data_IF_949150574777
#
_entry.id   IF_949150574777
#
_cell.length_a   1.000
_cell.length_b   1.000
_cell.length_c   1.000
_cell.angle_alpha   90.00
_cell.angle_beta   90.00
_cell.angle_gamma   90.00
#
_symmetry.space_group_name_H-M   'P 1'
#
loop_
_entity.id
_entity.type
_entity.pdbx_description
1 polymer ?
#
# COMPACT_ATOMS: atom_id res chain seq x y z
N UNK A 1 -49.08 -31.09 -6.59
CA UNK A 1 -48.17 -30.18 -6.76
C UNK A 1 -46.98 -30.70 -6.97
N UNK A 2 -46.26 -30.62 -7.76
CA UNK A 2 -44.85 -31.60 -7.84
C UNK A 2 -43.60 -30.41 -7.50
N UNK A 3 -42.41 -30.39 -6.53
CA UNK A 3 -42.00 -29.56 -6.28
C UNK A 3 -40.88 -30.26 -7.45
N UNK A 4 -40.33 -29.42 -8.45
CA UNK A 4 -39.11 -29.34 -9.06
C UNK A 4 -37.97 -28.63 -8.52
N UNK A 5 -37.29 -29.55 -7.96
CA UNK A 5 -36.14 -29.78 -7.38
C UNK A 5 -35.03 -29.31 -8.66
N UNK A 6 -34.90 -27.85 -8.96
CA UNK A 6 -33.78 -27.78 -9.97
C UNK A 6 -32.10 -27.99 -9.32
N UNK A 7 -31.61 -29.01 -9.80
CA UNK A 7 -30.58 -29.57 -9.24
C UNK A 7 -29.96 -28.61 -10.32
N UNK A 8 -28.97 -27.77 -9.23
CA UNK A 8 -27.48 -26.61 -9.86
C UNK A 8 -26.72 -27.89 -10.04
N UNK A 9 -26.08 -27.88 -11.18
CA UNK A 9 -25.41 -28.67 -11.69
C UNK A 9 -23.74 -28.60 -10.89
N UNK A 10 -23.23 -29.49 -10.85
CA UNK A 10 -21.52 -29.61 -9.60
C UNK A 10 -21.03 -28.76 -10.10
N UNK A 11 -20.90 -28.85 -11.60
CA UNK A 11 -19.68 -27.96 -12.68
C UNK A 11 -20.21 -26.54 -12.01
N UNK A 12 -21.22 -25.61 -11.95
CA UNK A 12 -22.04 -24.54 -11.49
C UNK A 12 -21.74 -23.99 -10.09
N UNK A 13 -22.08 -24.96 -8.79
CA UNK A 13 -21.34 -25.20 -7.50
C UNK A 13 -19.85 -25.01 -7.64
N UNK A 14 -19.18 -25.27 -8.35
CA UNK A 14 -17.52 -25.38 -8.15
C UNK A 14 -17.23 -24.48 -9.25
N UNK A 15 -17.66 -23.80 -9.89
CA UNK A 15 -17.10 -22.33 -10.75
C UNK A 15 -17.62 -20.96 -9.56
N UNK A 16 -18.81 -21.13 -9.05
CA UNK A 16 -19.12 -20.37 -7.98
C UNK A 16 -18.21 -20.24 -6.71
N UNK A 17 -17.84 -21.48 -5.94
CA UNK A 17 -17.04 -21.54 -5.24
C UNK A 17 -15.44 -21.15 -5.39
N UNK A 18 -14.92 -21.57 -6.49
CA UNK A 18 -13.41 -21.08 -7.37
C UNK A 18 -13.67 -19.70 -7.37
N UNK A 19 -14.74 -18.90 -7.52
CA UNK A 19 -14.82 -17.65 -7.26
C UNK A 19 -14.87 -16.65 -6.35
N UNK A 20 -15.37 -17.57 -5.26
CA UNK A 20 -15.69 -17.14 -4.32
C UNK A 20 -14.12 -17.04 -2.88
N UNK A 21 -13.19 -18.07 -3.22
CA UNK A 21 -12.22 -18.26 -2.90
C UNK A 21 -11.55 -16.87 -3.06
N UNK A 22 -11.44 -17.11 -5.04
CA UNK A 22 -10.26 -15.99 -5.47
C UNK A 22 -10.84 -14.50 -5.05
N UNK A 23 -11.97 -14.27 -5.30
CA UNK A 23 -12.42 -12.83 -3.88
C UNK A 23 -11.95 -12.57 -2.82
N UNK A 24 -12.20 -13.73 -2.31
CA UNK A 24 -11.36 -13.70 -0.65
C UNK A 24 -9.86 -13.69 -0.67
N UNK A 25 -9.61 -14.26 -1.56
CA UNK A 25 -7.79 -13.89 -1.53
C UNK A 25 -7.35 -12.67 -2.42
N UNK A 26 -8.14 -11.91 -3.16
CA UNK A 26 -7.77 -10.83 -3.94
C UNK A 26 -8.01 -9.91 -2.64
N UNK A 27 -9.34 -9.54 -1.82
CA UNK A 27 -9.42 -9.09 -1.12
C UNK A 27 -8.28 -9.11 0.30
N UNK A 28 -8.22 -10.12 0.72
CA UNK A 28 -6.88 -10.41 1.57
C UNK A 28 -5.56 -10.04 1.12
N UNK A 29 -5.52 -9.74 -0.54
CA UNK A 29 -4.22 -9.34 -0.83
C UNK A 29 -4.03 -7.57 -1.06
N UNK A 30 -5.10 -7.53 -1.49
CA UNK A 30 -5.89 -5.86 -1.30
C UNK A 30 -5.36 -5.07 0.29
N UNK A 31 -5.92 -6.01 1.20
CA UNK A 31 -5.94 -5.30 2.74
C UNK A 31 -3.97 -5.04 3.00
N UNK A 32 -3.40 -6.30 2.72
CA UNK A 32 -2.24 -6.49 2.81
C UNK A 32 -0.98 -5.47 2.51
N UNK A 33 -1.46 -5.29 0.78
CA UNK A 33 -0.91 -3.56 0.10
C UNK A 33 -1.28 -2.21 0.90
N UNK A 34 -2.57 -2.18 1.58
CA UNK A 34 -3.18 -0.83 2.02
C UNK A 34 -2.41 -1.14 3.64
N UNK A 35 -2.18 -2.17 3.88
CA UNK A 35 -1.06 -2.54 5.30
C UNK A 35 0.14 -1.65 5.45
N UNK A 36 0.76 -2.90 4.13
CA UNK A 36 2.45 -2.19 4.37
C UNK A 36 2.44 -0.98 3.53
N UNK A 37 1.47 -0.09 3.11
CA UNK A 37 1.98 1.03 2.30
C UNK A 37 1.71 2.02 3.82
N UNK A 38 1.00 1.88 4.37
CA UNK A 38 0.61 2.84 5.85
C UNK A 38 1.64 2.39 6.46
N UNK A 39 2.44 1.36 6.71
CA UNK A 39 3.49 1.38 7.49
C UNK A 39 4.44 2.50 7.37
N UNK A 40 4.57 2.08 5.88
CA UNK A 40 5.58 2.84 5.09
C UNK A 40 5.69 4.58 5.42
N UNK A 41 4.20 4.81 5.29
CA UNK A 41 3.88 6.38 5.50
C UNK A 41 4.39 6.73 6.87
N UNK A 42 3.75 5.65 7.50
CA UNK A 42 3.67 6.40 8.95
C UNK A 42 5.42 6.00 9.74
N UNK A 43 6.12 5.13 8.96
CA UNK A 43 7.64 5.50 9.43
C UNK A 43 8.53 6.42 8.73
N UNK A 44 7.75 6.78 7.70
CA UNK A 44 8.82 8.13 6.86
C UNK A 44 8.38 9.75 7.48
N UNK A 45 7.08 9.07 8.03
CA UNK A 45 6.68 10.50 8.59
C UNK A 45 7.66 11.07 10.14
N UNK A 46 7.18 10.29 10.92
CA UNK A 46 8.39 9.41 12.35
C UNK A 46 9.86 10.10 12.08
N UNK A 47 10.26 9.30 10.90
CA UNK A 47 11.58 9.81 10.83
C UNK A 47 11.87 11.34 10.92
N UNK A 48 11.01 11.71 9.71
CA UNK A 48 11.05 13.46 9.06
C UNK A 48 11.30 14.41 10.12
N UNK A 49 10.05 13.89 11.30
CA UNK A 49 10.16 14.79 12.66
C UNK A 49 11.36 14.45 13.19
N UNK A 50 11.69 13.25 13.24
CA UNK A 50 12.46 12.79 13.86
C UNK A 50 13.96 13.72 13.81
N UNK A 51 14.57 13.65 12.50
CA UNK A 51 15.18 14.33 11.83
C UNK A 51 15.31 15.74 11.86
N UNK A 52 13.84 16.62 12.10
CA UNK A 52 13.71 17.92 12.50
C UNK A 52 14.65 18.27 13.50
N UNK A 53 13.82 17.01 14.44
CA UNK A 53 14.14 17.49 16.21
C UNK A 53 15.96 17.08 16.07
N UNK A 54 15.86 16.51 15.73
CA UNK A 54 17.81 16.47 16.12
C UNK A 54 18.56 17.81 15.62
N UNK A 55 18.19 18.03 14.02
CA UNK A 55 18.48 19.40 13.66
C UNK A 55 18.62 20.79 14.63
N UNK A 56 17.53 20.52 14.95
CA UNK A 56 17.31 21.68 16.20
C UNK A 56 17.80 21.53 17.74
N UNK A 57 18.07 20.52 17.92
CA UNK A 57 18.98 19.87 19.36
C UNK A 57 20.14 20.27 18.86
N UNK A 58 21.00 20.34 17.82
CA UNK A 58 22.33 20.27 17.35
C UNK A 58 22.33 22.03 17.31
N UNK A 59 21.59 22.49 16.87
CA UNK A 59 21.64 24.62 17.43
C UNK A 59 21.83 24.50 15.77
N UNK A 60 21.39 23.45 14.25
CA UNK A 60 21.04 24.43 13.11
C UNK A 60 19.77 24.51 13.30
N UNK A 61 19.36 26.04 12.48
CA UNK A 61 18.46 26.70 12.13
C UNK A 61 17.88 25.49 11.01
N UNK A 62 17.00 25.21 10.96
CA UNK A 62 16.21 24.32 9.96
C UNK A 62 15.91 25.09 8.95
N UNK A 63 15.11 26.57 8.66
CA UNK A 63 14.79 27.41 7.63
C UNK A 63 16.46 27.94 6.59
N UNK A 64 17.37 28.08 7.46
CA UNK A 64 18.65 28.36 6.87
C UNK A 64 19.65 27.09 6.12
N UNK A 65 19.54 26.06 7.03
CA UNK A 65 19.95 24.52 6.74
C UNK A 65 19.42 24.28 5.54
N UNK A 66 20.33 24.01 4.46
CA UNK A 66 19.53 23.18 3.03
C UNK A 66 19.19 21.44 3.23
N UNK A 67 18.81 21.33 4.77
CA UNK A 67 17.97 19.96 5.26
C UNK A 67 16.50 20.52 4.62
N UNK A 68 15.75 21.14 5.31
CA UNK A 68 14.48 21.60 4.85
C UNK A 68 14.35 21.75 3.57
N UNK A 69 14.97 22.51 3.11
CA UNK A 69 15.02 22.21 1.54
C UNK A 69 15.05 21.12 0.58
N UNK A 70 15.68 20.39 1.45
CA UNK A 70 15.72 19.22 1.13
C UNK A 70 14.71 18.15 0.98
N UNK A 71 14.10 18.17 2.33
CA UNK A 71 13.41 17.46 2.47
C UNK A 71 11.50 18.19 2.09
N UNK A 72 11.41 19.61 1.67
CA UNK A 72 10.26 19.85 0.86
C UNK A 72 9.96 19.27 0.13
N UNK A 73 11.53 19.34 -0.56
CA UNK A 73 11.85 18.90 -2.40
C UNK A 73 11.42 17.77 -2.19
N UNK A 74 11.70 16.96 -1.49
CA UNK A 74 11.86 15.42 -1.70
C UNK A 74 9.76 15.14 -1.07
N UNK A 75 9.51 15.82 -0.67
CA UNK A 75 7.90 15.56 -0.65
C UNK A 75 6.85 15.36 -1.40
N UNK A 76 7.17 16.16 -2.79
CA UNK A 76 6.65 15.98 -4.20
C UNK A 76 6.94 14.60 -4.95
N UNK A 77 8.64 14.16 -4.57
CA UNK A 77 8.85 13.15 -5.08
C UNK A 77 8.25 12.04 -4.11
N UNK A 78 7.89 11.75 -2.79
CA UNK A 78 7.36 11.16 -2.35
C UNK A 78 6.18 10.49 -2.49
N UNK A 79 5.02 12.04 -2.63
CA UNK A 79 4.09 11.74 -3.40
C UNK A 79 3.34 12.19 -4.41
N UNK A 80 4.80 12.11 -5.65
CA UNK A 80 4.31 11.68 -6.32
C UNK A 80 5.55 11.10 -7.09
N UNK A 81 5.85 9.44 -6.57
CA UNK A 81 6.73 8.98 -6.82
C UNK A 81 6.82 8.53 -8.63
N UNK A 82 8.13 8.83 -9.23
CA UNK A 82 8.46 8.65 -10.36
C UNK A 82 8.29 6.23 -10.40
N UNK A 83 7.46 5.62 -11.02
CA UNK A 83 7.89 4.71 -11.25
C UNK A 83 8.54 4.08 -12.17
N UNK A 84 9.83 4.17 -11.76
CA UNK A 84 11.44 3.74 -12.49
C UNK A 84 11.06 2.27 -12.45
N UNK A 85 10.65 1.60 -11.18
CA UNK A 85 10.37 -0.01 -11.44
C UNK A 85 9.33 -0.71 -11.53
N UNK A 86 9.13 -1.47 -12.80
CA UNK A 86 7.76 -2.33 -13.37
C UNK A 86 8.45 -3.78 -12.67
N UNK A 87 7.55 -4.51 -11.76
CA UNK A 87 7.39 -5.61 -11.47
C UNK A 87 7.34 -6.76 -12.35
N UNK A 88 8.84 -7.50 -13.08
CA UNK A 88 8.85 -7.93 -14.27
C UNK A 88 7.64 -9.79 -13.89
N UNK A 89 7.25 -10.08 -14.25
CA UNK A 89 6.76 -11.25 -14.32
C UNK A 89 7.79 -12.49 -14.55
N UNK A 90 7.75 -13.20 -13.91
CA UNK A 90 9.28 -14.50 -14.22
C UNK A 90 7.95 -15.37 -14.29
N UNK A 91 8.10 -16.33 -15.79
CA UNK A 91 7.22 -17.04 -16.17
C UNK A 91 7.55 -18.76 -15.60
#
# INVERSE_FOLDING_TARGET
MSESKSSIPKSSKMKAAVEVQLRYRLQDRLQFYVQSFAQVSLALEALLQRTVSDYKSAGHDPQSSSLEIRLIQSQDDIRNPQVTFKAERYN
#
